data_IF_453861846357
#
_entry.id   IF_453861846357
#
_cell.length_a   1.000
_cell.length_b   1.000
_cell.length_c   1.000
_cell.angle_alpha   90.00
_cell.angle_beta   90.00
_cell.angle_gamma   90.00
#
_symmetry.space_group_name_H-M   'P 1'
#
loop_
_entity.id
_entity.type
_entity.pdbx_description
1 polymer ?
#
# COMPACT_ATOMS: atom_id res chain seq x y z
N UNK A 1 -4.14 -13.24 21.39
CA UNK A 1 -5.12 -12.81 20.34
C UNK A 1 -3.93 -12.92 19.56
N UNK A 2 -3.86 -14.15 18.78
CA UNK A 2 -3.06 -14.45 17.99
C UNK A 2 -2.72 -13.64 16.70
N UNK A 3 -2.02 -12.74 16.37
CA UNK A 3 -2.30 -12.04 14.92
C UNK A 3 -1.62 -13.09 14.21
N UNK A 4 -2.61 -13.95 13.64
CA UNK A 4 -2.25 -15.11 12.34
C UNK A 4 -1.46 -14.08 11.23
N UNK A 5 -0.20 -14.27 11.08
CA UNK A 5 0.81 -13.95 10.19
C UNK A 5 -0.25 -13.79 8.70
N UNK A 6 -0.83 -12.52 8.31
CA UNK A 6 -1.46 -12.47 7.28
C UNK A 6 -0.74 -12.75 6.36
N UNK A 7 -1.47 -13.20 5.33
CA UNK A 7 -0.40 -14.30 4.45
C UNK A 7 0.08 -12.93 3.33
N UNK A 8 1.23 -12.98 3.03
CA UNK A 8 2.29 -11.71 2.28
C UNK A 8 1.11 -11.10 1.10
N UNK A 9 0.73 -11.53 0.40
CA UNK A 9 -0.42 -11.20 -0.57
C UNK A 9 -1.61 -10.03 0.05
N UNK A 10 -1.57 -10.74 1.25
CA UNK A 10 -3.02 -10.17 2.10
C UNK A 10 -2.04 -8.75 2.43
N UNK A 11 -1.01 -9.24 2.82
CA UNK A 11 -0.74 -7.49 4.07
C UNK A 11 -0.06 -6.24 2.29
N UNK A 12 0.37 -7.00 1.43
CA UNK A 12 0.37 -6.18 0.04
C UNK A 12 -0.77 -5.51 -0.21
N UNK A 13 -1.97 -6.30 -0.44
CA UNK A 13 -3.09 -5.32 -1.21
C UNK A 13 -3.50 -4.51 0.41
N UNK A 14 -3.43 -5.07 1.88
CA UNK A 14 -3.82 -4.52 2.42
C UNK A 14 -3.25 -2.98 2.94
N UNK A 15 -1.71 -2.89 2.32
CA UNK A 15 -1.05 -2.19 2.85
C UNK A 15 -1.29 -0.59 1.41
N UNK A 16 -1.40 -1.35 0.28
CA UNK A 16 -1.83 -0.46 -1.49
C UNK A 16 -3.45 -0.25 -0.53
N UNK A 17 -4.44 -0.71 -0.17
CA UNK A 17 -5.63 -0.36 0.55
C UNK A 17 -5.58 0.96 1.29
N UNK A 18 -4.76 0.95 2.45
CA UNK A 18 -4.42 2.00 3.01
C UNK A 18 -3.61 3.31 2.58
N UNK A 19 -2.52 3.01 1.60
CA UNK A 19 -2.24 3.84 0.89
C UNK A 19 -3.35 5.14 0.21
N UNK A 20 -3.72 4.17 -0.72
CA UNK A 20 -5.40 4.63 -1.33
C UNK A 20 -6.17 5.09 -0.44
N UNK A 21 -6.30 5.03 1.25
CA UNK A 21 -7.52 5.26 1.59
C UNK A 21 -7.78 6.99 1.72
N UNK A 22 -9.08 7.50 1.91
CA UNK A 22 -9.20 9.02 1.81
C UNK A 22 -8.86 9.50 3.30
N UNK A 23 -8.60 8.64 4.19
CA UNK A 23 -8.51 9.16 5.54
C UNK A 23 -6.97 9.30 5.79
N UNK A 24 -6.07 9.32 4.79
CA UNK A 24 -4.44 9.18 4.66
C UNK A 24 -4.02 10.19 3.95
N UNK A 25 -3.91 11.59 4.34
CA UNK A 25 -3.22 12.46 3.86
C UNK A 25 -1.94 12.46 3.10
N UNK A 26 -2.16 13.30 1.78
CA UNK A 26 -0.99 13.08 0.81
C UNK A 26 0.58 13.04 1.02
N UNK A 27 0.40 13.72 2.17
CA UNK A 27 1.88 14.28 3.60
C UNK A 27 2.48 12.71 3.40
N UNK A 28 1.63 12.27 4.39
CA UNK A 28 1.94 10.97 5.08
C UNK A 28 1.78 9.64 4.30
N UNK A 29 1.35 9.47 3.01
CA UNK A 29 1.40 8.30 2.05
C UNK A 29 2.64 9.02 1.63
N UNK A 30 2.99 10.28 0.84
CA UNK A 30 4.48 9.91 0.56
C UNK A 30 5.44 9.71 1.45
N UNK A 31 5.58 10.05 2.96
CA UNK A 31 6.43 9.55 3.53
C UNK A 31 6.27 8.16 3.61
N UNK A 32 5.40 7.13 3.62
CA UNK A 32 5.36 5.81 3.88
C UNK A 32 5.91 5.18 2.56
N UNK A 33 5.51 5.78 1.89
CA UNK A 33 6.07 5.24 0.59
C UNK A 33 7.38 5.65 -0.31
N UNK A 34 8.30 6.41 0.56
CA UNK A 34 9.53 6.82 0.40
C UNK A 34 10.40 5.44 1.69
N UNK A 35 9.82 5.36 2.16
CA UNK A 35 9.87 4.24 3.48
C UNK A 35 10.25 2.57 2.91
N UNK A 36 8.74 2.33 2.31
CA UNK A 36 8.87 1.08 1.91
C UNK A 36 9.49 0.74 0.76
N UNK A 37 10.15 -0.47 0.55
CA UNK A 37 10.98 -0.78 -0.64
C UNK A 37 10.14 -1.60 -1.59
N UNK A 38 9.84 -1.32 -2.75
CA UNK A 38 9.30 -1.61 -3.76
C UNK A 38 9.73 -3.15 -3.94
N UNK A 39 10.62 -3.67 -3.61
CA UNK A 39 11.28 -5.17 -3.24
C UNK A 39 10.48 -6.10 -2.66
N UNK A 40 9.71 -5.30 -1.36
CA UNK A 40 8.92 -6.27 -0.87
C UNK A 40 7.49 -6.80 -1.09
N UNK A 41 7.13 -6.09 -2.68
CA UNK A 41 5.87 -6.58 -3.07
C UNK A 41 6.61 -8.02 -4.33
N UNK A 42 5.48 -8.78 -3.68
CA UNK A 42 6.05 -10.34 -4.29
C UNK A 42 5.01 -10.45 -5.61
N UNK A 43 4.08 -10.00 -5.50
CA UNK A 43 3.14 -9.47 -6.53
C UNK A 43 3.21 -8.84 -7.29
N UNK A 44 3.57 -9.12 -8.83
CA UNK A 44 4.03 -7.88 -10.12
C UNK A 44 3.11 -6.93 -10.27
N UNK A 45 1.25 -6.98 -9.95
CA UNK A 45 0.54 -5.98 -9.92
C UNK A 45 0.70 -5.14 -8.93
N UNK A 46 0.96 -6.00 -7.32
CA UNK A 46 0.97 -4.97 -5.92
C UNK A 46 1.72 -4.05 -6.25
N UNK A 47 3.12 -4.63 -7.19
CA UNK A 47 4.53 -3.84 -7.02
C UNK A 47 4.62 -2.72 -7.99
N UNK A 48 3.71 -2.71 -9.33
CA UNK A 48 3.28 -1.75 -10.12
C UNK A 48 2.57 -0.61 -9.66
N UNK A 49 1.46 -1.58 -9.03
CA UNK A 49 0.38 -0.61 -8.08
C UNK A 49 0.99 0.54 -7.08
N UNK A 50 2.05 -0.24 -6.32
CA UNK A 50 3.15 1.01 -5.24
C UNK A 50 3.38 1.82 -5.88
N UNK A 51 4.28 1.23 -7.66
CA UNK A 51 5.28 1.88 -7.59
C UNK A 51 4.79 3.57 -8.39
N UNK A 52 3.36 3.33 -8.83
CA UNK A 52 2.55 4.06 -9.71
C UNK A 52 1.85 5.18 -8.50
N UNK A 53 1.53 4.72 -7.36
CA UNK A 53 1.11 5.44 -6.07
C UNK A 53 2.76 6.35 -5.30
N UNK A 54 3.58 6.21 -5.42
CA UNK A 54 4.99 6.74 -5.07
C UNK A 54 5.07 7.70 -6.55
N UNK A 55 5.04 7.30 -7.44
CA UNK A 55 5.41 8.47 -8.69
C UNK A 55 4.14 9.38 -8.58
N UNK A 56 3.14 9.12 -7.81
CA UNK A 56 2.26 10.37 -7.59
C UNK A 56 2.48 11.21 -6.34
N UNK A 57 2.91 10.77 -5.88
CA UNK A 57 3.47 11.24 -4.31
C UNK A 57 2.14 11.85 -3.95
N UNK A 58 2.16 12.83 -3.50
CA UNK A 58 1.66 13.82 -2.06
C UNK A 58 0.19 14.47 -2.56
N UNK A 59 -0.10 13.70 -3.87
CA UNK A 59 -1.63 14.43 -4.14
C UNK A 59 -3.07 14.11 -3.24
N UNK A 60 -4.20 14.31 -3.75
CA UNK A 60 -5.19 14.15 -2.63
C UNK A 60 -5.49 12.92 -3.17
N UNK A 61 -5.77 11.72 -2.27
CA UNK A 61 -6.47 10.21 -2.30
C UNK A 61 -8.12 10.06 -3.72
N UNK A 62 -8.60 11.15 -3.63
CA UNK A 62 -9.48 11.10 -4.87
C UNK A 62 -8.92 11.15 -5.67
N UNK A 63 -8.30 11.59 -6.45
CA UNK A 63 -7.21 12.38 -7.63
C UNK A 63 -6.18 11.15 -7.32
N UNK A 64 -5.76 10.55 -6.74
CA UNK A 64 -4.60 9.02 -6.63
C UNK A 64 -5.70 8.28 -7.67
N UNK A 65 -6.81 7.75 -6.74
CA UNK A 65 -8.00 6.48 -7.28
C UNK A 65 -8.55 6.60 -8.49
N UNK A 66 -8.12 8.35 -9.19
CA UNK A 66 -8.23 8.58 -10.70
C UNK A 66 -7.55 8.10 -11.64
N UNK A 67 -6.80 8.57 -11.28
CA UNK A 67 -5.21 8.42 -12.04
C UNK A 67 -4.61 7.23 -12.12
N UNK A 68 -4.63 6.63 -11.05
CA UNK A 68 -4.08 5.14 -11.08
C UNK A 68 -5.00 3.73 -11.59
N UNK A 69 -5.56 3.69 -12.16
CA UNK A 69 -6.70 2.63 -13.02
C UNK A 69 -5.36 2.82 -14.45
N UNK A 70 -5.66 3.95 -14.95
CA UNK A 70 -5.08 4.67 -16.35
C UNK A 70 -3.65 4.22 -16.32
N UNK A 71 -2.88 4.39 -15.42
CA UNK A 71 -1.47 4.47 -14.90
C UNK A 71 -0.83 2.92 -14.81
N UNK A 72 -1.87 1.92 -14.13
CA UNK A 72 -1.33 0.78 -14.29
C UNK A 72 -1.69 -0.13 -15.24
N UNK A 73 -2.90 0.53 -16.08
CA UNK A 73 -3.13 -0.31 -17.37
C UNK A 73 -1.84 0.35 -18.23
N UNK A 74 -1.19 1.40 -18.17
CA UNK A 74 -0.26 1.67 -19.57
C UNK A 74 0.68 0.83 -18.83
N UNK A 75 0.95 0.25 -17.64
CA UNK A 75 2.06 -0.83 -17.50
C UNK A 75 2.05 -2.20 -17.72
N UNK A 76 1.00 -2.61 -18.33
CA UNK A 76 0.79 -3.75 -19.13
C UNK A 76 -0.59 -4.49 -18.33
N UNK A 77 -0.93 -3.65 -17.43
CA UNK A 77 -2.01 -4.14 -16.29
C UNK A 77 -3.29 -3.98 -17.04
N UNK A 78 -4.37 -4.60 -18.88
CA UNK A 78 -5.56 -4.13 -18.71
C UNK A 78 -6.27 -3.95 -17.68
N UNK A 79 -6.42 -5.23 -17.19
CA UNK A 79 -7.18 -5.93 -16.39
C UNK A 79 -7.40 -5.12 -15.30
N UNK A 80 -7.14 -4.01 -14.57
CA UNK A 80 -6.93 -3.84 -13.37
C UNK A 80 -7.77 -2.73 -13.04
N UNK A 81 -8.74 -3.16 -12.32
CA UNK A 81 -9.86 -2.53 -11.35
C UNK A 81 -9.83 -2.26 -10.04
N UNK A 82 -9.25 -0.82 -9.75
CA UNK A 82 -9.12 -0.83 -8.66
C UNK A 82 -10.19 -0.38 -7.49
N UNK A 83 -11.69 -0.30 -8.34
CA UNK A 83 -12.67 -1.13 -7.12
C UNK A 83 -12.85 -2.25 -6.61
N UNK A 84 -12.51 -3.21 -7.34
CA UNK A 84 -12.33 -4.59 -6.94
C UNK A 84 -11.10 -4.84 -6.25
N UNK A 85 -9.70 -4.09 -6.56
CA UNK A 85 -8.78 -4.11 -5.79
C UNK A 85 -8.85 -3.77 -4.46
N UNK A 86 -9.41 -2.58 -4.21
CA UNK A 86 -9.94 -1.61 -3.03
C UNK A 86 -10.85 -2.35 -2.37
N UNK A 87 -11.74 -3.29 -2.56
CA UNK A 87 -12.70 -3.64 -1.95
C UNK A 87 -12.48 -4.50 -0.34
N UNK A 88 -12.98 -4.41 0.45
CA UNK A 88 -14.75 -3.54 0.25
C UNK A 88 -14.03 -2.23 0.30
N UNK A 89 -15.18 -1.48 0.12
CA UNK A 89 -14.62 0.57 -0.40
C UNK A 89 -15.09 0.88 0.68
N UNK A 90 -15.87 0.45 1.81
CA UNK A 90 -16.27 1.10 3.27
C UNK A 90 -15.05 0.29 3.97
N UNK A 91 -14.17 1.41 3.90
CA UNK A 91 -13.35 1.00 5.00
C UNK A 91 -13.53 1.91 6.53
N UNK A 92 -14.02 0.71 7.60
CA UNK A 92 -14.44 1.57 8.75
C UNK A 92 -13.41 2.22 9.84
N UNK A 93 -13.52 2.67 10.40
CA UNK A 93 -12.03 3.12 11.60
C UNK A 93 -11.55 2.02 12.00
N UNK A 94 -12.61 0.79 12.63
CA UNK A 94 -11.65 -0.01 13.28
C UNK A 94 -10.90 -1.17 12.11
N UNK A 95 -11.38 -1.04 10.69
CA UNK A 95 -10.42 -1.42 9.82
C UNK A 95 -9.10 -0.51 9.18
N UNK A 96 -9.09 0.67 9.56
CA UNK A 96 -8.10 1.45 9.34
C UNK A 96 -6.64 1.44 9.93
N UNK A 97 -6.93 0.59 11.34
CA UNK A 97 -6.14 0.02 11.96
C UNK A 97 -5.53 -0.91 11.75
N UNK A 98 -6.59 -2.04 10.87
CA UNK A 98 -5.97 -2.94 10.49
C UNK A 98 -4.80 -2.89 9.34
N UNK A 99 -5.53 -1.77 8.14
CA UNK A 99 -4.47 -1.51 7.53
C UNK A 99 -3.34 -0.79 7.37
N UNK A 100 -3.11 -0.32 8.93
CA UNK A 100 -1.74 0.48 9.16
C UNK A 100 -1.12 -0.68 9.75
N UNK A 101 -1.20 -1.65 10.49
CA UNK A 101 -0.47 -2.14 10.82
C UNK A 101 -0.21 -3.48 9.92
N UNK A 102 -1.02 -3.75 8.55
CA UNK A 102 -0.29 -4.26 7.73
C UNK A 102 0.79 -3.85 6.97
N UNK A 103 0.74 -2.40 7.56
CA UNK A 103 2.01 -1.63 6.48
C UNK A 103 3.02 -0.99 7.24
N UNK A 104 2.56 -1.58 8.46
CA UNK A 104 3.26 -1.39 9.34
C UNK A 104 4.68 -2.85 9.35
N UNK A 105 3.75 -3.96 9.70
CA UNK A 105 5.00 -5.03 9.33
C UNK A 105 5.26 -5.30 7.96
N UNK A 106 4.73 -4.43 7.00
CA UNK A 106 5.36 -4.49 5.37
C UNK A 106 6.65 -3.49 5.35
N UNK A 107 6.63 -2.59 6.23
CA UNK A 107 8.11 -1.74 6.08
C UNK A 107 8.93 -2.44 7.50
N UNK A 108 8.70 -3.28 8.25
CA UNK A 108 9.54 -3.99 8.66
C UNK A 108 10.14 -4.96 8.03
N UNK A 109 9.59 -5.68 7.13
CA UNK A 109 10.07 -6.42 6.01
C UNK A 109 10.86 -5.88 5.11
N UNK A 110 10.72 -4.51 4.58
CA UNK A 110 11.42 -3.70 3.86
C UNK A 110 12.68 -2.71 4.47
N UNK A 111 13.05 -3.05 5.75
CA UNK A 111 13.98 -2.61 6.38
C UNK A 111 14.44 -3.44 7.46
N UNK A 112 14.84 -4.78 6.86
CA UNK A 112 15.51 -6.27 7.74
C UNK A 112 16.09 -6.00 8.97
N UNK A 113 17.03 -5.13 8.49
CA UNK A 113 18.67 -4.82 8.87
C UNK A 113 18.76 -3.60 9.86
N UNK A 114 17.52 -2.73 10.23
CA UNK A 114 17.47 -2.10 11.37
C UNK A 114 17.54 -2.54 12.71
N UNK A 115 17.59 -3.79 12.79
CA UNK A 115 17.72 -4.55 14.14
C UNK A 115 19.21 -4.55 14.40
N UNK A 116 20.40 -3.61 13.82
CA UNK A 116 21.67 -3.59 14.84
C UNK A 116 21.68 -2.38 14.78
N UNK A 117 21.66 -1.98 16.28
CA UNK A 117 23.39 -1.08 17.12
C UNK A 117 22.54 -0.08 17.89
N UNK A 118 22.37 -0.70 18.94
CA UNK A 118 22.91 0.02 19.76
C UNK A 118 23.37 -0.83 21.26
N UNK A 119 24.72 -0.22 21.21
CA UNK A 119 26.23 -0.59 22.08
C UNK A 119 25.33 -0.55 23.81
#
# INVERSE_FOLDING_TARGET
MTIESASRPLLERNTLRFLCSVLIKGGTRGEICRLLDPGVFQDPLHRVVFEEIRELGSIDSRRLRELLPARVTNRGFPDFDLKSFLAPQEVSEKEIDELFESALQLLDLSHPDEETFHD
#
